data_IF_335740310368
#
_entry.id   IF_335740310368
#
_cell.length_a   1.000
_cell.length_b   1.000
_cell.length_c   1.000
_cell.angle_alpha   90.00
_cell.angle_beta   90.00
_cell.angle_gamma   90.00
#
_symmetry.space_group_name_H-M   'P 1'
#
loop_
_entity.id
_entity.type
_entity.pdbx_description
1 polymer ?
#
# COMPACT_ATOMS: atom_id res chain seq x y z
N UNK A 1 -14.57 27.89 -34.07
CA UNK A 1 -14.83 26.89 -34.91
C UNK A 1 -13.77 26.46 -34.97
N UNK A 2 -12.92 25.10 -34.51
CA UNK A 2 -11.86 24.38 -34.70
C UNK A 2 -12.23 23.08 -33.54
N UNK A 3 -12.61 22.03 -34.95
CA UNK A 3 -13.47 20.89 -34.72
C UNK A 3 -11.73 20.00 -34.40
N UNK A 4 -11.69 19.58 -33.23
CA UNK A 4 -10.41 18.65 -33.10
C UNK A 4 -11.22 17.07 -33.08
N UNK A 5 -10.54 16.16 -34.02
CA UNK A 5 -11.05 14.85 -34.11
C UNK A 5 -9.49 13.96 -33.74
N UNK A 6 -10.44 13.74 -32.18
CA UNK A 6 -9.92 12.21 -31.63
C UNK A 6 -9.90 10.54 -32.84
N UNK A 7 -8.96 10.21 -33.09
CA UNK A 7 -8.37 8.82 -33.40
C UNK A 7 -8.46 7.73 -32.83
N UNK A 8 -9.99 7.01 -32.77
CA UNK A 8 -9.63 5.39 -31.92
C UNK A 8 -8.75 4.95 -32.62
N UNK A 9 -7.43 4.15 -32.16
CA UNK A 9 -6.87 3.01 -32.28
C UNK A 9 -7.07 1.74 -31.10
N UNK A 10 -8.28 1.27 -31.96
CA UNK A 10 -9.01 -0.06 -30.93
C UNK A 10 -7.98 -1.35 -31.01
N UNK A 11 -6.91 -1.02 -30.15
CA UNK A 11 -5.51 -2.42 -30.36
C UNK A 11 -6.42 -4.05 -29.64
N UNK A 12 -6.76 -4.30 -30.19
CA UNK A 12 -7.60 -5.58 -30.18
C UNK A 12 -6.27 -6.67 -29.32
N UNK A 13 -6.23 -6.51 -27.99
CA UNK A 13 -5.21 -7.71 -27.28
C UNK A 13 -5.75 -9.62 -27.75
N UNK A 14 -4.55 -9.59 -28.52
CA UNK A 14 -4.91 -11.37 -29.06
C UNK A 14 -4.78 -12.35 -27.30
N UNK A 15 -6.10 -12.65 -26.63
CA UNK A 15 -6.10 -13.12 -25.41
C UNK A 15 -5.60 -14.56 -24.98
N UNK A 16 -5.57 -14.94 -26.39
CA UNK A 16 -5.33 -16.29 -26.82
C UNK A 16 -3.63 -17.22 -25.85
N UNK A 17 -2.95 -16.64 -25.43
CA UNK A 17 -1.89 -17.55 -24.93
C UNK A 17 -2.06 -17.68 -23.50
N UNK A 18 -3.15 -18.41 -23.48
CA UNK A 18 -2.93 -19.90 -22.46
C UNK A 18 -2.06 -21.42 -22.72
N UNK A 19 -0.99 -21.51 -22.00
CA UNK A 19 -0.42 -22.51 -22.40
C UNK A 19 -1.19 -23.83 -22.72
N UNK A 20 -1.36 -24.41 -23.82
CA UNK A 20 -1.84 -25.68 -23.62
C UNK A 20 -1.80 -26.83 -22.62
N UNK A 21 -3.05 -27.22 -21.82
CA UNK A 21 -3.40 -27.86 -20.90
C UNK A 21 -2.06 -29.59 -20.94
N UNK A 22 -1.49 -29.92 -22.37
CA UNK A 22 -0.85 -30.65 -22.61
C UNK A 22 0.80 -30.82 -21.85
N UNK A 23 0.86 -29.45 -21.56
CA UNK A 23 2.49 -29.16 -20.98
C UNK A 23 2.57 -29.37 -19.57
N UNK A 24 1.06 -29.62 -19.21
CA UNK A 24 1.14 -30.15 -17.40
C UNK A 24 1.29 -31.25 -17.62
N UNK A 25 0.95 -32.24 -18.50
CA UNK A 25 1.45 -33.90 -18.25
C UNK A 25 3.02 -33.95 -18.38
N UNK A 26 3.82 -33.29 -18.92
CA UNK A 26 5.22 -33.79 -19.00
C UNK A 26 5.55 -32.93 -17.42
N UNK A 27 5.15 -32.57 -16.93
CA UNK A 27 6.45 -32.23 -15.78
C UNK A 27 5.96 -33.23 -14.67
N UNK A 28 5.00 -33.90 -14.69
CA UNK A 28 4.66 -35.31 -13.58
C UNK A 28 6.03 -35.93 -13.47
N UNK A 29 6.25 -36.82 -14.71
CA UNK A 29 7.38 -37.72 -14.69
C UNK A 29 8.83 -37.06 -14.20
N UNK A 30 9.26 -35.38 -14.69
CA UNK A 30 10.03 -35.07 -14.08
C UNK A 30 10.24 -34.99 -12.84
N UNK A 31 9.03 -34.44 -12.00
CA UNK A 31 9.32 -34.08 -10.82
C UNK A 31 9.68 -35.76 -10.18
N UNK A 32 8.28 -36.61 -10.64
CA UNK A 32 8.49 -38.39 -10.14
C UNK A 32 10.49 -38.28 -10.05
N UNK A 33 11.09 -38.41 -11.08
CA UNK A 33 12.55 -38.49 -11.31
C UNK A 33 13.42 -37.78 -9.72
N UNK A 34 13.10 -36.60 -9.89
CA UNK A 34 13.70 -35.73 -9.05
C UNK A 34 13.73 -36.47 -7.36
N UNK A 35 12.57 -36.56 -7.39
CA UNK A 35 11.57 -37.15 -5.73
C UNK A 35 12.53 -38.20 -5.81
N UNK A 36 12.83 -39.50 -6.54
CA UNK A 36 13.61 -40.22 -6.43
C UNK A 36 14.63 -40.63 -6.66
N UNK A 37 15.62 -39.10 -7.13
CA UNK A 37 16.86 -38.92 -6.55
C UNK A 37 17.32 -38.61 -5.34
N UNK A 38 15.86 -37.67 -4.71
CA UNK A 38 16.33 -37.21 -3.22
C UNK A 38 15.60 -38.64 -2.51
N UNK A 39 15.09 -39.57 -2.99
CA UNK A 39 14.91 -40.67 -1.39
C UNK A 39 13.28 -40.37 -1.57
N UNK A 40 12.45 -39.89 -1.54
CA UNK A 40 11.42 -38.99 -1.68
C UNK A 40 10.40 -40.26 -2.49
N UNK A 41 9.42 -41.07 -2.14
CA UNK A 41 8.55 -42.03 -2.36
C UNK A 41 7.93 -40.91 -3.44
N UNK A 42 7.65 -41.70 -5.09
CA UNK A 42 7.00 -40.99 -6.03
C UNK A 42 5.59 -40.61 -6.11
N UNK A 43 5.24 -39.79 -6.51
CA UNK A 43 3.52 -39.34 -6.58
C UNK A 43 3.08 -40.64 -6.79
N UNK A 44 2.57 -41.17 -6.31
CA UNK A 44 1.46 -42.37 -6.78
C UNK A 44 -0.06 -41.78 -6.64
N UNK A 45 -0.62 -42.36 -7.88
CA UNK A 45 -1.84 -41.54 -7.86
C UNK A 45 -3.03 -42.83 -7.06
N UNK A 46 -2.73 -42.60 -6.12
CA UNK A 46 -4.09 -43.25 -4.70
C UNK A 46 -5.19 -42.85 -4.84
N UNK A 47 -6.29 -43.23 -4.69
CA UNK A 47 -7.86 -42.72 -4.37
C UNK A 47 -7.55 -41.25 -3.75
N UNK A 48 -7.26 -41.09 -2.73
CA UNK A 48 -6.80 -40.21 -1.69
C UNK A 48 -6.14 -38.86 -2.56
N UNK A 49 -5.21 -39.25 -3.20
CA UNK A 49 -4.45 -37.99 -4.32
C UNK A 49 -5.90 -37.06 -5.06
N UNK A 50 -6.84 -37.81 -6.00
CA UNK A 50 -7.56 -37.58 -6.65
C UNK A 50 -8.75 -36.81 -5.67
N UNK A 51 -8.72 -36.96 -4.19
CA UNK A 51 -9.77 -36.16 -3.80
C UNK A 51 -9.08 -34.56 -3.17
N UNK A 52 -7.69 -35.17 -2.91
CA UNK A 52 -6.68 -33.34 -2.37
C UNK A 52 -6.84 -32.46 -3.65
N UNK A 53 -6.65 -33.44 -4.82
CA UNK A 53 -6.69 -32.66 -6.24
C UNK A 53 -7.70 -31.92 -6.21
N UNK A 54 -8.82 -32.80 -5.93
CA UNK A 54 -10.31 -32.14 -6.35
C UNK A 54 -10.90 -30.57 -5.42
N UNK A 55 -10.03 -30.94 -4.57
CA UNK A 55 -10.13 -29.66 -3.23
C UNK A 55 -9.09 -29.21 -3.54
N UNK A 56 -8.14 -29.35 -3.99
CA UNK A 56 -7.24 -27.87 -4.96
C UNK A 56 -7.74 -27.20 -5.83
N UNK A 57 -8.29 -27.69 -6.83
CA UNK A 57 -8.72 -27.15 -7.97
C UNK A 57 -10.18 -26.79 -7.64
N UNK A 58 -11.12 -27.09 -6.41
CA UNK A 58 -12.23 -26.81 -6.20
C UNK A 58 -11.46 -24.82 -5.19
N UNK A 59 -10.69 -25.31 -4.23
CA UNK A 59 -10.19 -23.66 -3.70
C UNK A 59 -9.82 -22.71 -4.67
N UNK A 60 -8.98 -23.33 -5.64
CA UNK A 60 -8.19 -22.30 -6.79
C UNK A 60 -9.70 -21.88 -7.54
N UNK A 61 -10.16 -22.47 -8.06
CA UNK A 61 -11.59 -21.87 -8.43
C UNK A 61 -12.42 -20.88 -7.75
N UNK A 62 -12.63 -21.20 -6.32
CA UNK A 62 -13.25 -20.03 -5.71
C UNK A 62 -12.31 -18.67 -5.61
N UNK A 63 -11.10 -19.28 -5.12
CA UNK A 63 -10.01 -18.55 -4.87
C UNK A 63 -9.85 -17.28 -6.36
N UNK A 64 -9.93 -17.86 -7.71
CA UNK A 64 -9.74 -16.79 -8.90
C UNK A 64 -11.11 -16.41 -8.91
N UNK A 65 -12.53 -16.95 -8.63
CA UNK A 65 -13.53 -15.96 -8.80
C UNK A 65 -13.99 -14.93 -7.88
N UNK A 66 -13.27 -15.14 -6.68
CA UNK A 66 -12.82 -13.63 -5.59
C UNK A 66 -12.01 -12.66 -6.30
N UNK A 67 -10.84 -13.09 -7.11
CA UNK A 67 -9.50 -12.16 -7.41
C UNK A 67 -10.36 -12.00 -9.04
N UNK A 68 -11.28 -12.09 -9.80
CA UNK A 68 -11.22 -11.98 -11.15
C UNK A 68 -11.84 -10.78 -11.21
N UNK A 69 -12.23 -10.16 -10.08
CA UNK A 69 -12.78 -8.69 -9.98
C UNK A 69 -12.01 -7.52 -9.98
N UNK A 70 -10.48 -8.12 -9.48
CA UNK A 70 -9.41 -7.34 -8.81
C UNK A 70 -8.23 -7.36 -10.28
N UNK A 71 -8.06 -8.85 -10.94
CA UNK A 71 -7.32 -9.15 -11.95
C UNK A 71 -7.86 -8.41 -13.18
N UNK A 72 -9.23 -8.72 -13.50
CA UNK A 72 -9.89 -7.57 -14.55
C UNK A 72 -9.97 -6.54 -14.64
N UNK A 73 -9.37 -5.67 -13.40
CA UNK A 73 -9.84 -4.03 -13.74
C UNK A 73 -8.01 -3.31 -14.30
N UNK A 74 -8.08 -3.66 -15.38
CA UNK A 74 -6.83 -3.33 -16.17
C UNK A 74 -7.61 -1.94 -16.68
N UNK A 75 -7.00 -0.88 -16.06
CA UNK A 75 -6.75 0.25 -16.56
C UNK A 75 -7.80 1.46 -17.05
N UNK A 76 -9.13 1.32 -17.32
CA UNK A 76 -9.92 2.04 -17.30
C UNK A 76 -10.74 2.81 -16.32
N UNK A 77 -10.52 2.55 -15.22
CA UNK A 77 -11.27 3.06 -14.20
C UNK A 77 -10.08 3.57 -12.84
N UNK A 78 -10.12 5.03 -13.24
CA UNK A 78 -9.08 6.22 -12.25
C UNK A 78 -10.50 5.87 -11.00
N UNK A 79 -11.10 5.66 -10.67
CA UNK A 79 -12.38 5.08 -9.61
C UNK A 79 -11.76 4.67 -8.61
N UNK A 80 -10.98 4.76 -7.71
CA UNK A 80 -10.61 4.28 -6.36
C UNK A 80 -11.91 3.55 -5.83
N UNK A 81 -11.90 2.66 -5.83
CA UNK A 81 -13.10 1.77 -5.23
C UNK A 81 -12.69 1.54 -3.85
N UNK A 82 -12.73 2.57 -2.93
CA UNK A 82 -12.28 2.05 -1.65
C UNK A 82 -12.79 0.91 -1.20
N UNK A 83 -12.64 -0.13 -0.82
CA UNK A 83 -13.21 -1.39 -0.27
C UNK A 83 -13.89 -0.97 0.91
N UNK A 84 -14.59 -0.18 1.67
CA UNK A 84 -14.34 -0.41 3.19
C UNK A 84 -14.25 -1.61 3.78
N UNK A 85 -12.73 -2.23 3.92
CA UNK A 85 -12.71 -3.13 5.18
C UNK A 85 -12.47 -2.80 6.32
N UNK A 86 -13.62 -2.64 7.04
CA UNK A 86 -14.26 -2.19 8.04
C UNK A 86 -14.06 -3.27 8.80
N UNK A 87 -12.69 -3.69 9.46
CA UNK A 87 -12.32 -4.43 9.80
C UNK A 87 -12.24 -3.93 11.29
N UNK A 88 -12.82 -4.66 12.10
CA UNK A 88 -13.11 -4.09 13.77
C UNK A 88 -11.78 -3.34 14.36
N UNK A 89 -10.75 -4.28 13.91
CA UNK A 89 -9.41 -3.71 14.34
C UNK A 89 -9.05 -2.19 13.90
N UNK A 90 -9.66 -1.80 13.00
CA UNK A 90 -9.34 -0.46 11.78
C UNK A 90 -9.78 0.74 13.44
N UNK A 91 -10.93 0.66 13.66
CA UNK A 91 -11.63 1.26 14.32
C UNK A 91 -10.62 1.57 15.99
N UNK A 92 -10.56 0.45 16.24
CA UNK A 92 -9.12 0.38 17.66
C UNK A 92 -8.38 0.25 17.17
N UNK A 93 -7.10 0.20 16.42
CA UNK A 93 -5.91 0.86 16.01
C UNK A 93 -6.09 2.57 15.93
N UNK A 94 -7.52 3.00 15.21
CA UNK A 94 -7.32 3.91 15.59
C UNK A 94 -7.62 5.16 16.96
N UNK A 95 -8.42 4.45 17.65
CA UNK A 95 -8.53 4.55 18.96
C UNK A 95 -7.19 4.53 19.94
N UNK A 96 -6.26 3.62 19.82
CA UNK A 96 -5.13 3.20 20.61
C UNK A 96 -3.93 4.66 19.61
N UNK A 97 -4.03 4.87 18.41
CA UNK A 97 -3.04 6.12 18.09
C UNK A 97 -3.64 7.26 18.75
N UNK A 98 -4.74 7.77 19.33
CA UNK A 98 -5.54 8.71 19.79
C UNK A 98 -4.87 8.47 21.50
N UNK A 99 -5.00 7.68 21.72
CA UNK A 99 -4.79 7.20 22.83
C UNK A 99 -2.67 7.85 23.27
N UNK A 100 -2.11 7.20 22.30
CA UNK A 100 -0.49 7.27 21.90
C UNK A 100 -0.04 8.73 21.87
N UNK A 101 -1.39 9.59 21.12
CA UNK A 101 -1.42 10.94 21.18
C UNK A 101 -1.17 11.83 21.92
N UNK A 102 -2.53 11.52 23.22
CA UNK A 102 -2.49 11.82 24.51
C UNK A 102 -1.10 11.91 25.23
N UNK A 103 -0.48 11.02 25.24
CA UNK A 103 0.78 10.40 26.15
C UNK A 103 2.08 10.93 25.47
N UNK A 104 1.76 11.20 24.03
CA UNK A 104 2.90 12.02 23.48
C UNK A 104 3.70 12.91 23.68
N UNK A 105 5.38 13.40 23.55
CA UNK A 105 5.74 14.58 23.71
C UNK A 105 5.05 15.50 22.33
N UNK A 106 5.45 16.81 22.43
CA UNK A 106 5.15 17.95 21.64
C UNK A 106 5.66 17.30 20.12
N UNK A 107 7.23 16.76 20.21
CA UNK A 107 7.69 16.31 18.64
C UNK A 107 7.02 15.36 18.78
N UNK A 108 6.62 14.24 19.29
CA UNK A 108 6.73 13.05 19.16
C UNK A 108 4.78 12.77 18.11
N UNK A 109 3.96 13.79 18.95
CA UNK A 109 2.78 14.26 18.58
C UNK A 109 2.64 14.61 17.16
N UNK A 110 3.67 15.76 16.69
CA UNK A 110 3.39 16.02 15.35
C UNK A 110 3.27 14.97 14.32
N UNK A 111 4.14 13.84 14.53
CA UNK A 111 4.84 12.68 14.17
C UNK A 111 3.63 11.60 14.14
N UNK A 112 3.08 11.68 14.91
CA UNK A 112 2.05 10.80 15.65
C UNK A 112 0.59 11.07 14.69
N UNK A 113 0.28 12.49 14.40
CA UNK A 113 -0.62 13.19 13.13
C UNK A 113 -0.35 12.47 12.14
N UNK A 114 0.43 12.06 11.41
CA UNK A 114 1.18 11.78 10.00
C UNK A 114 0.92 10.82 9.83
N UNK A 115 0.51 9.69 10.74
CA UNK A 115 -0.32 8.44 10.64
C UNK A 115 -1.86 8.50 9.87
N UNK A 116 -2.80 9.78 10.61
CA UNK A 116 -3.87 10.17 9.89
C UNK A 116 -4.52 9.39 8.47
N UNK A 117 -5.50 8.70 8.42
CA UNK A 117 -5.71 8.31 7.19
C UNK A 117 -5.46 9.65 5.97
N UNK A 118 -5.17 9.22 4.85
CA UNK A 118 -4.98 10.32 3.96
C UNK A 118 -6.55 11.14 3.19
N UNK A 119 -7.20 10.28 3.30
CA UNK A 119 -8.55 10.78 3.28
C UNK A 119 -9.33 11.65 4.29
N UNK A 120 -8.52 11.95 5.51
CA UNK A 120 -8.87 12.91 6.58
C UNK A 120 -8.20 14.04 6.00
N UNK A 121 -9.48 15.02 6.22
CA UNK A 121 -9.51 16.36 6.29
C UNK A 121 -8.37 17.51 7.48
N UNK A 122 -7.83 18.32 7.31
CA UNK A 122 -7.46 19.22 8.46
C UNK A 122 -8.79 19.27 9.80
N UNK A 123 -10.11 18.97 9.49
CA UNK A 123 -10.74 19.34 10.51
C UNK A 123 -11.65 18.44 11.22
N UNK A 124 -11.10 16.97 10.50
CA UNK A 124 -11.38 15.68 10.83
C UNK A 124 -10.16 14.93 11.77
N UNK A 125 -8.58 15.77 11.77
CA UNK A 125 -7.94 15.47 12.20
C UNK A 125 -7.95 16.02 13.53
N UNK A 126 -8.21 17.41 13.57
CA UNK A 126 -8.44 18.60 14.62
C UNK A 126 -9.54 17.84 15.80
N UNK A 127 -10.75 17.57 15.33
CA UNK A 127 -11.77 16.62 16.40
C UNK A 127 -11.26 15.74 16.53
N UNK A 128 -10.48 15.02 16.18
CA UNK A 128 -10.51 12.81 16.14
C UNK A 128 -9.36 13.41 17.27
N UNK A 129 -8.42 13.92 17.35
CA UNK A 129 -7.22 14.22 17.87
C UNK A 129 -7.24 15.31 18.83
N UNK A 130 -7.86 16.10 19.24
CA UNK A 130 -8.31 17.31 19.94
C UNK A 130 -7.09 18.16 19.96
N UNK A 131 -6.46 18.68 18.69
CA UNK A 131 -5.17 19.10 18.17
C UNK A 131 -5.45 20.49 17.80
N UNK A 132 -3.95 21.83 18.11
CA UNK A 132 -4.67 22.54 17.40
C UNK A 132 -4.48 22.45 16.16
N UNK A 133 -5.41 23.01 15.03
CA UNK A 133 -5.04 23.29 14.12
C UNK A 133 -4.22 23.45 12.88
N UNK A 134 -3.12 24.15 13.44
CA UNK A 134 -1.59 24.38 13.16
C UNK A 134 -1.05 23.00 13.06
N UNK A 135 -1.01 22.05 14.25
CA UNK A 135 -0.52 20.83 14.38
C UNK A 135 -0.90 20.06 12.87
N UNK A 136 -2.58 19.99 12.77
CA UNK A 136 -3.08 19.14 11.40
C UNK A 136 -2.42 19.55 10.32
N UNK A 137 -2.86 20.78 10.13
CA UNK A 137 -1.45 21.41 8.65
C UNK A 137 -0.13 20.83 8.87
N UNK A 138 0.57 21.29 9.50
CA UNK A 138 1.56 20.65 9.63
C UNK A 138 2.10 19.35 9.84
N UNK A 139 1.23 18.76 10.05
CA UNK A 139 1.62 17.01 10.28
C UNK A 139 0.76 16.65 8.24
N UNK A 140 0.02 16.82 8.07
CA UNK A 140 -0.18 16.90 6.78
C UNK A 140 0.98 17.04 5.65
N UNK A 141 1.20 18.23 5.87
CA UNK A 141 2.56 18.91 5.17
C UNK A 141 3.35 17.99 5.35
N UNK A 142 4.19 17.41 6.42
CA UNK A 142 4.96 16.69 6.81
C UNK A 142 5.18 15.57 6.14
N UNK A 143 4.17 14.91 6.23
CA UNK A 143 3.67 13.44 5.32
C UNK A 143 3.53 13.26 4.03
N UNK A 144 3.31 14.76 3.47
CA UNK A 144 3.29 14.84 2.24
C UNK A 144 5.28 15.20 1.48
N UNK A 145 6.01 15.66 2.02
CA UNK A 145 7.10 15.84 2.02
C UNK A 145 7.82 14.94 2.08
N UNK A 146 8.35 14.46 3.58
CA UNK A 146 8.55 13.09 4.41
C UNK A 146 7.94 11.42 4.72
N UNK A 147 6.93 12.13 4.23
CA UNK A 147 6.57 10.58 4.87
C UNK A 147 5.93 10.24 6.38
N UNK A 148 4.98 8.70 6.29
CA UNK A 148 3.97 8.69 7.63
C UNK A 148 5.75 8.53 8.82
N UNK A 149 4.96 8.75 9.99
CA UNK A 149 6.10 8.92 10.74
C UNK A 149 7.49 9.44 10.70
N UNK A 150 7.61 10.75 10.02
CA UNK A 150 8.86 11.71 9.72
C UNK A 150 9.26 12.45 10.71
N UNK A 151 10.00 12.68 11.12
CA UNK A 151 10.42 13.40 12.45
C UNK A 151 10.41 15.23 11.46
N UNK A 152 9.83 16.43 12.14
CA UNK A 152 9.58 17.69 12.51
C UNK A 152 11.13 18.21 12.24
N UNK A 153 11.56 18.36 10.70
CA UNK A 153 12.79 19.61 10.64
C UNK A 153 13.57 20.34 11.35
N UNK A 154 11.98 21.04 12.44
CA UNK A 154 11.67 22.11 12.82
C UNK A 154 11.98 21.75 14.20
N UNK A 155 13.75 21.54 14.49
CA UNK A 155 14.01 21.86 16.01
C UNK A 155 14.63 23.32 15.66
N UNK A 156 12.89 23.33 16.02
CA UNK A 156 13.30 25.77 16.77
C UNK A 156 13.79 25.74 18.12
N UNK A 157 15.47 25.64 17.79
CA UNK A 157 16.55 26.14 18.91
C UNK A 157 18.00 26.18 18.53
N UNK A 158 18.39 25.25 17.03
CA UNK A 158 19.87 25.62 16.99
C UNK A 158 19.78 25.26 15.51
N UNK A 159 19.50 25.67 14.62
CA UNK A 159 19.80 26.31 13.37
C UNK A 159 21.12 26.59 13.32
N UNK A 160 22.10 26.86 13.41
CA UNK A 160 23.53 27.91 13.03
C UNK A 160 22.48 28.70 12.12
N UNK A 161 22.94 29.72 12.59
CA UNK A 161 22.71 31.52 12.11
C UNK A 161 23.14 31.30 10.70
N UNK A 162 23.31 31.98 9.40
CA UNK A 162 23.73 31.43 7.79
C UNK A 162 24.98 32.81 8.58
N UNK A 163 26.45 32.51 7.92
CA UNK A 163 27.50 33.02 8.18
C UNK A 163 27.37 34.72 7.74
N UNK A 164 26.48 34.25 6.45
CA UNK A 164 26.85 35.78 6.24
C UNK A 164 26.04 36.95 6.49
N UNK A 165 24.58 36.18 7.27
CA UNK A 165 23.97 37.08 7.98
C UNK A 165 24.99 37.66 9.00
N UNK A 166 25.67 36.31 9.92
CA UNK A 166 26.46 37.16 11.11
C UNK A 166 27.31 37.81 10.47
N UNK A 167 27.91 38.07 9.30
CA UNK A 167 28.98 38.76 9.09
C UNK A 167 28.57 40.31 8.60
N UNK A 168 27.23 40.38 8.12
CA UNK A 168 26.38 41.51 8.04
C UNK A 168 25.92 41.92 9.21
N UNK A 169 25.45 41.86 10.77
CA UNK A 169 25.17 42.21 11.65
C UNK A 169 26.44 42.78 12.34
N UNK A 170 27.40 42.06 12.26
CA UNK A 170 29.12 42.64 12.75
C UNK A 170 29.06 43.56 11.91
N UNK A 171 28.75 43.67 10.55
CA UNK A 171 29.88 45.24 10.00
C UNK A 171 28.97 46.19 10.03
N UNK A 172 27.84 45.79 10.73
CA UNK A 172 26.78 47.07 10.83
C UNK A 172 26.99 47.39 12.36
N UNK A 173 27.82 46.74 13.41
CA UNK A 173 27.88 47.52 14.52
C UNK A 173 29.54 47.82 14.67
N UNK A 174 30.23 47.68 13.38
CA UNK A 174 31.59 48.33 13.35
C UNK A 174 31.45 49.78 12.93
#
# INVERSE_FOLDING_TARGET
MEEDSEEDTDDKIDDSYYPPMEEQQKSKPILNNILELLGITPITDTPQTQVLQQKVDDAYTKMRKLCSPIINRTEDSTRSHNFKLSMPDSDALIAGLQTMFKRSTDSEKLRVLTVAPVSWGRNTIVNFFDCAEHQARAAIELRLTDGILAFPTSCRGNQPIDPDTTEQVLNYYR
#
